data_IF_430566009275
#
_entry.id   IF_430566009275
#
_cell.length_a   1.000
_cell.length_b   1.000
_cell.length_c   1.000
_cell.angle_alpha   90.00
_cell.angle_beta   90.00
_cell.angle_gamma   90.00
#
_symmetry.space_group_name_H-M   'P 1'
#
loop_
_entity.id
_entity.type
_entity.pdbx_description
1 polymer ?
#
# COMPACT_ATOMS: atom_id res chain seq x y z
N UNK A 1 -38.64 12.78 -13.55
CA UNK A 1 -37.05 12.64 -12.79
C UNK A 1 -37.06 13.52 -11.19
N UNK A 2 -37.09 13.18 -10.67
CA UNK A 2 -37.23 13.92 -8.87
C UNK A 2 -36.06 14.16 -8.51
N UNK A 3 -35.02 14.85 -8.17
CA UNK A 3 -33.75 14.97 -7.74
C UNK A 3 -33.73 14.39 -6.11
N UNK A 4 -34.53 13.77 -6.12
CA UNK A 4 -34.55 12.80 -4.53
C UNK A 4 -34.59 11.11 -4.97
N UNK A 5 -34.30 11.29 -6.27
CA UNK A 5 -33.51 10.02 -6.79
C UNK A 5 -32.31 9.82 -7.13
N UNK A 6 -31.42 10.62 -7.77
CA UNK A 6 -30.27 11.03 -7.65
C UNK A 6 -29.54 10.80 -6.67
N UNK A 7 -29.98 10.66 -5.34
CA UNK A 7 -28.90 10.96 -3.89
C UNK A 7 -29.08 10.06 -2.71
N UNK A 8 -28.78 8.58 -2.90
CA UNK A 8 -29.12 7.77 -1.79
C UNK A 8 -28.59 6.39 -2.42
N UNK A 9 -27.51 6.10 -1.82
CA UNK A 9 -26.30 5.30 -0.45
C UNK A 9 -25.72 6.08 0.13
N UNK A 10 -25.86 5.70 1.51
CA UNK A 10 -24.67 6.24 2.60
C UNK A 10 -23.61 5.24 2.64
N UNK A 11 -23.82 4.56 1.53
CA UNK A 11 -22.34 3.65 1.29
C UNK A 11 -22.41 2.72 -0.02
N UNK A 12 -21.78 3.33 -0.95
CA UNK A 12 -21.36 2.46 -2.13
C UNK A 12 -19.48 2.12 -1.62
N UNK A 13 -19.31 0.82 -1.76
CA UNK A 13 -18.43 -0.13 -1.32
C UNK A 13 -16.88 0.58 -1.35
N UNK A 14 -16.88 1.83 -2.39
CA UNK A 14 -15.61 2.71 -2.57
C UNK A 14 -15.72 3.83 -3.20
N UNK A 15 -17.06 4.47 -2.59
CA UNK A 15 -16.39 6.08 -2.51
C UNK A 15 -17.34 6.85 -3.85
N UNK A 16 -18.00 8.00 -3.19
CA UNK A 16 -18.57 8.80 -3.92
C UNK A 16 -19.25 8.83 -5.11
N UNK A 17 -20.30 8.67 -5.67
CA UNK A 17 -20.88 8.57 -6.80
C UNK A 17 -20.94 9.63 -7.76
N UNK A 18 -20.73 10.75 -7.46
CA UNK A 18 -20.76 12.01 -8.50
C UNK A 18 -20.09 13.52 -7.75
N UNK A 19 -19.46 14.01 -8.28
CA UNK A 19 -19.61 15.51 -7.81
C UNK A 19 -20.23 16.28 -8.54
N UNK A 20 -21.05 17.40 -8.16
CA UNK A 20 -22.15 18.24 -8.72
C UNK A 20 -21.18 19.07 -9.59
N UNK A 21 -22.05 19.67 -10.25
CA UNK A 21 -21.21 20.91 -10.95
C UNK A 21 -21.61 22.11 -10.42
N UNK A 22 -21.58 22.95 -10.96
CA UNK A 22 -21.87 24.81 -10.51
C UNK A 22 -23.17 24.65 -10.58
N UNK A 23 -24.38 24.13 -11.62
CA UNK A 23 -25.47 24.67 -12.14
C UNK A 23 -25.75 24.11 -10.79
N UNK A 24 -25.77 22.32 -10.92
CA UNK A 24 -26.61 21.34 -10.17
C UNK A 24 -26.16 22.09 -8.75
N UNK A 25 -24.94 22.68 -8.31
CA UNK A 25 -24.61 23.09 -6.83
C UNK A 25 -25.96 24.31 -6.65
N UNK A 26 -26.50 25.15 -7.14
CA UNK A 26 -27.35 26.00 -7.56
C UNK A 26 -28.44 25.74 -7.07
N UNK A 27 -28.74 24.60 -7.66
CA UNK A 27 -30.36 24.27 -7.49
C UNK A 27 -30.57 23.42 -5.93
N UNK A 28 -29.71 23.17 -5.19
CA UNK A 28 -29.99 23.00 -4.19
C UNK A 28 -30.55 23.63 -3.18
N UNK A 29 -30.84 22.92 -1.84
CA UNK A 29 -31.74 23.74 -1.26
C UNK A 29 -31.15 23.84 0.10
N UNK A 30 -30.81 24.41 1.50
CA UNK A 30 -29.82 24.02 2.03
C UNK A 30 -30.55 23.33 2.88
N UNK A 31 -30.85 22.22 2.99
CA UNK A 31 -30.51 20.71 3.68
C UNK A 31 -30.12 20.01 2.64
N UNK A 32 -30.20 20.13 1.37
CA UNK A 32 -29.37 19.10 0.30
C UNK A 32 -28.04 19.54 0.11
N UNK A 33 -27.65 20.81 0.61
CA UNK A 33 -26.48 21.42 0.25
C UNK A 33 -25.47 21.09 1.88
N UNK A 34 -26.12 20.94 2.67
CA UNK A 34 -25.67 20.40 3.80
C UNK A 34 -25.37 18.90 3.79
N UNK A 35 -26.00 17.96 3.00
CA UNK A 35 -26.23 16.90 2.82
C UNK A 35 -24.69 16.32 1.82
N UNK A 36 -24.59 17.14 1.06
CA UNK A 36 -23.66 17.10 0.04
C UNK A 36 -22.03 17.42 1.42
N UNK A 37 -22.26 18.65 1.32
CA UNK A 37 -21.05 18.60 2.31
C UNK A 37 -20.68 17.75 2.90
N UNK A 38 -21.19 17.18 3.76
CA UNK A 38 -21.00 15.71 4.72
C UNK A 38 -21.07 14.67 4.05
N UNK A 39 -21.23 14.69 2.55
CA UNK A 39 -21.05 13.10 1.91
C UNK A 39 -19.29 13.68 1.23
N UNK A 40 -19.09 15.36 0.62
CA UNK A 40 -17.94 15.41 0.41
C UNK A 40 -16.89 14.75 1.46
N UNK A 41 -16.92 15.64 3.11
CA UNK A 41 -16.32 14.85 3.80
C UNK A 41 -15.96 13.82 4.10
N UNK A 42 -17.06 13.06 4.15
CA UNK A 42 -16.76 11.52 4.66
C UNK A 42 -16.16 10.94 2.88
N UNK A 43 -16.24 11.42 1.85
CA UNK A 43 -14.95 10.81 1.22
C UNK A 43 -13.62 11.07 0.97
N UNK A 44 -13.59 12.48 1.56
CA UNK A 44 -11.83 13.09 2.05
C UNK A 44 -11.22 12.04 2.65
N UNK A 45 -11.90 12.09 3.82
CA UNK A 45 -11.85 10.74 5.32
C UNK A 45 -11.33 9.36 4.86
N UNK A 46 -12.01 9.26 3.97
CA UNK A 46 -11.96 7.60 2.94
C UNK A 46 -11.06 7.62 2.09
N UNK A 47 -10.13 8.52 1.18
CA UNK A 47 -9.87 9.21 0.44
C UNK A 47 -8.47 8.86 1.17
N UNK A 48 -8.27 10.15 2.17
CA UNK A 48 -6.91 10.02 3.13
C UNK A 48 -7.02 8.51 3.74
N UNK A 49 -7.46 7.92 3.74
CA UNK A 49 -7.55 6.51 4.58
C UNK A 49 -6.81 5.19 3.89
N UNK A 50 -7.32 5.22 2.25
CA UNK A 50 -7.53 4.51 1.28
C UNK A 50 -5.83 5.12 0.70
N UNK A 51 -5.47 6.05 0.65
CA UNK A 51 -4.24 6.73 -0.10
C UNK A 51 -2.89 6.22 0.83
N UNK A 52 -3.30 6.61 2.22
CA UNK A 52 -2.06 6.63 3.11
C UNK A 52 -1.71 4.87 3.66
N UNK A 53 -3.18 4.09 3.33
CA UNK A 53 -3.03 2.53 3.40
C UNK A 53 -1.85 2.02 2.36
N UNK A 54 -2.44 2.72 1.01
CA UNK A 54 -1.78 2.40 0.00
C UNK A 54 -0.34 2.50 -0.23
N UNK A 55 0.01 3.59 0.58
CA UNK A 55 0.98 4.01 0.36
C UNK A 55 2.04 2.84 1.26
N UNK A 56 1.56 3.36 2.98
CA UNK A 56 2.45 2.41 3.83
C UNK A 56 2.36 0.87 2.92
N UNK A 57 1.76 -0.07 2.60
CA UNK A 57 1.32 -1.15 1.82
C UNK A 57 2.63 -1.58 0.79
N UNK A 58 3.07 -0.20 0.22
CA UNK A 58 3.88 -0.22 -1.15
C UNK A 58 5.14 0.18 -0.33
N UNK A 59 5.28 1.00 0.55
CA UNK A 59 6.62 1.08 1.00
C UNK A 59 6.86 -0.30 2.09
N UNK A 60 6.46 -1.02 2.79
CA UNK A 60 6.17 -2.10 4.08
C UNK A 60 6.58 -3.21 2.46
N UNK A 61 6.61 -3.49 1.20
CA UNK A 61 6.29 -4.11 0.04
C UNK A 61 7.62 -4.39 -0.16
N UNK A 62 7.92 -2.67 -0.97
CA UNK A 62 9.62 -2.47 -1.50
C UNK A 62 10.30 -3.18 -0.11
N UNK A 63 10.10 -2.63 0.91
CA UNK A 63 11.42 -3.07 2.15
C UNK A 63 11.72 -4.54 2.52
N UNK A 64 10.73 -4.94 2.38
CA UNK A 64 10.47 -6.36 2.45
C UNK A 64 10.78 -7.31 1.03
N UNK A 65 10.59 -6.52 0.37
CA UNK A 65 11.44 -6.99 -1.28
C UNK A 65 12.98 -6.97 -1.09
N UNK A 66 13.40 -5.76 -0.23
CA UNK A 66 15.08 -5.51 -1.11
C UNK A 66 15.50 -6.74 0.39
N UNK A 67 14.99 -6.90 1.51
CA UNK A 67 15.58 -7.41 2.62
C UNK A 67 15.83 -8.76 1.96
N UNK A 68 14.93 -9.19 1.36
CA UNK A 68 14.65 -10.57 0.84
C UNK A 68 15.43 -11.27 -0.13
N UNK A 69 15.65 -10.13 -1.32
CA UNK A 69 16.66 -10.49 -1.93
C UNK A 69 18.27 -10.17 -1.75
N UNK A 70 18.59 -9.23 -0.45
CA UNK A 70 19.93 -9.15 -0.23
C UNK A 70 19.99 -10.55 0.56
N UNK A 71 19.10 -11.04 1.25
CA UNK A 71 19.24 -12.52 1.74
C UNK A 71 19.68 -13.43 0.96
N UNK A 72 17.99 -13.60 0.06
CA UNK A 72 18.78 -14.60 -1.24
C UNK A 72 20.12 -14.42 -2.07
N UNK A 73 20.38 -13.38 -2.57
CA UNK A 73 21.40 -12.90 -3.21
C UNK A 73 23.01 -13.71 -2.14
N UNK A 74 23.12 -13.37 -1.14
CA UNK A 74 23.94 -13.65 -0.04
C UNK A 74 23.88 -15.18 0.27
N UNK A 75 22.71 -15.72 0.29
CA UNK A 75 22.90 -17.41 0.16
C UNK A 75 23.51 -17.91 -1.21
N UNK A 76 22.96 -17.53 -2.33
CA UNK A 76 23.46 -17.96 -3.58
C UNK A 76 24.91 -17.49 -3.81
N UNK A 77 25.79 -16.76 -3.12
CA UNK A 77 27.31 -16.32 -3.36
C UNK A 77 27.36 -17.46 -2.62
N UNK A 78 27.43 -17.85 -1.29
CA UNK A 78 27.49 -18.32 -0.07
C UNK A 78 27.91 -19.72 -0.64
N UNK A 79 26.34 -20.17 -1.23
CA UNK A 79 26.67 -21.73 -2.01
C UNK A 79 28.03 -21.75 -2.52
N UNK A 80 27.99 -20.77 -3.77
CA UNK A 80 29.00 -20.72 -4.64
C UNK A 80 30.25 -20.51 -4.34
N UNK A 81 30.56 -19.62 -3.30
CA UNK A 81 31.98 -20.09 -2.82
C UNK A 81 32.55 -21.14 -1.62
N UNK A 82 30.89 -21.62 -0.79
CA UNK A 82 31.38 -23.14 -0.30
C UNK A 82 31.68 -24.36 -1.64
N UNK A 83 30.71 -23.77 -2.77
CA UNK A 83 31.38 -25.15 -3.52
C UNK A 83 32.35 -25.02 -3.92
N UNK A 84 33.31 -24.18 -3.92
CA UNK A 84 34.53 -23.74 -4.64
C UNK A 84 35.74 -23.94 -3.56
N UNK A 85 35.62 -24.70 -2.33
CA UNK A 85 35.95 -24.87 -0.78
C UNK A 85 36.98 -23.99 -0.02
N UNK A 86 36.22 -22.63 -0.62
CA UNK A 86 36.52 -21.50 0.26
C UNK A 86 36.06 -21.33 1.79
N UNK A 87 36.61 -21.25 2.68
CA UNK A 87 36.60 -21.30 4.00
C UNK A 87 35.44 -20.81 4.89
N UNK A 88 34.78 -21.32 5.68
CA UNK A 88 33.13 -20.95 6.39
C UNK A 88 33.55 -19.94 6.85
N UNK A 89 34.79 -19.26 7.84
CA UNK A 89 34.89 -18.20 8.27
C UNK A 89 34.96 -16.71 7.03
N UNK A 90 35.43 -16.56 6.17
CA UNK A 90 35.79 -16.00 5.36
C UNK A 90 34.65 -15.99 4.19
N UNK A 91 33.77 -17.09 3.82
CA UNK A 91 32.07 -16.87 3.39
C UNK A 91 31.58 -15.69 4.35
N UNK A 92 31.52 -16.15 5.73
CA UNK A 92 30.38 -15.71 7.19
C UNK A 92 31.05 -13.65 6.76
N UNK A 93 32.47 -13.48 6.63
CA UNK A 93 32.74 -12.72 6.57
C UNK A 93 32.17 -11.81 5.05
N UNK A 94 32.16 -12.22 3.88
CA UNK A 94 32.34 -11.91 3.06
C UNK A 94 30.44 -11.72 2.33
N UNK A 95 30.16 -12.51 3.01
CA UNK A 95 28.21 -12.78 2.74
C UNK A 95 27.36 -12.01 4.08
N UNK A 96 27.86 -11.93 4.88
CA UNK A 96 27.04 -11.38 6.59
C UNK A 96 26.41 -12.66 6.75
N UNK A 97 26.41 -13.88 6.40
CA UNK A 97 25.71 -14.86 7.26
C UNK A 97 26.76 -15.35 8.30
N UNK A 98 25.85 -15.79 9.14
CA UNK A 98 26.46 -16.59 9.98
C UNK A 98 26.83 -17.62 9.82
N UNK A 99 27.94 -18.52 10.24
CA UNK A 99 28.77 -19.35 10.21
C UNK A 99 27.92 -21.05 9.84
N UNK A 100 27.16 -21.19 11.13
CA UNK A 100 26.10 -22.03 11.19
C UNK A 100 24.84 -21.98 10.00
N UNK A 101 24.82 -20.73 9.18
CA UNK A 101 23.67 -20.46 8.34
C UNK A 101 24.37 -21.12 7.18
N UNK A 102 25.84 -20.72 6.94
CA UNK A 102 26.83 -21.06 6.06
C UNK A 102 26.75 -22.65 6.08
N UNK A 103 27.04 -23.40 7.16
CA UNK A 103 27.24 -25.16 7.40
C UNK A 103 25.84 -25.86 7.02
N UNK A 104 24.75 -24.89 7.01
CA UNK A 104 23.22 -25.58 7.01
C UNK A 104 22.99 -25.56 5.21
N UNK A 105 23.48 -24.69 4.78
CA UNK A 105 23.60 -24.08 2.90
C UNK A 105 24.13 -25.60 2.11
#
# INVERSE_FOLDING_TARGET
MTLKDKYIPQFSDFGFNKFLDDDELVELSPKERYQYQESLKHYRDLKNVIDSSKDEGIEQGIERGIKQGEKSKAIQIAKTLKNKGISIPLISQSTGLSEQEIEEL
#
